data_IF_274755707492
#
_entry.id   IF_274755707492
#
_cell.length_a   1.000
_cell.length_b   1.000
_cell.length_c   1.000
_cell.angle_alpha   90.00
_cell.angle_beta   90.00
_cell.angle_gamma   90.00
#
_symmetry.space_group_name_H-M   'P 1'
#
loop_
_entity.id
_entity.type
_entity.pdbx_description
1 polymer ?
#
# COMPACT_ATOMS: atom_id res chain seq x y z
N UNK A 1 9.01 40.04 -79.15
CA UNK A 1 8.55 40.33 -77.90
C UNK A 1 7.17 40.44 -78.15
N UNK A 2 6.32 39.90 -77.60
CA UNK A 2 4.88 39.65 -77.22
C UNK A 2 4.73 38.31 -76.32
N UNK A 3 4.64 38.43 -74.91
CA UNK A 3 4.12 37.37 -73.69
C UNK A 3 2.73 37.38 -73.59
N UNK A 4 2.02 35.94 -74.00
CA UNK A 4 1.11 35.95 -74.20
C UNK A 4 0.80 34.88 -72.93
N UNK A 5 -0.10 35.70 -71.76
CA UNK A 5 -0.21 35.13 -70.60
C UNK A 5 -1.65 34.49 -71.04
N UNK A 6 -1.39 32.94 -70.15
CA UNK A 6 -2.34 32.00 -70.40
C UNK A 6 -2.77 31.34 -68.70
N UNK A 7 -3.48 32.11 -67.83
CA UNK A 7 -3.74 31.76 -67.02
C UNK A 7 -4.88 30.38 -66.47
N UNK A 8 -4.48 29.07 -66.23
CA UNK A 8 -5.33 27.66 -66.40
C UNK A 8 -4.98 28.05 -64.53
N UNK A 9 -6.55 28.02 -64.20
CA UNK A 9 -7.19 26.77 -63.47
C UNK A 9 -7.14 25.39 -63.55
N UNK A 10 -6.94 24.90 -62.60
CA UNK A 10 -7.44 23.45 -62.85
C UNK A 10 -7.01 22.77 -61.36
N UNK A 11 -8.57 22.63 -61.70
CA UNK A 11 -9.41 21.67 -59.98
C UNK A 11 -9.12 20.46 -60.11
N UNK A 12 -8.58 19.97 -59.01
CA UNK A 12 -8.75 18.21 -58.85
C UNK A 12 -8.91 17.99 -57.45
N UNK A 13 -10.05 17.64 -57.24
CA UNK A 13 -10.64 16.57 -56.17
C UNK A 13 -9.74 16.33 -54.86
N UNK A 14 -10.47 16.85 -53.41
CA UNK A 14 -10.32 15.91 -52.41
C UNK A 14 -11.90 16.01 -52.11
N UNK A 15 -11.90 14.36 -52.20
CA UNK A 15 -12.97 13.73 -52.01
C UNK A 15 -13.03 13.70 -50.22
N UNK A 16 -14.17 14.45 -50.10
CA UNK A 16 -15.14 14.57 -48.69
C UNK A 16 -15.93 13.46 -48.43
N UNK A 17 -15.74 12.71 -47.41
CA UNK A 17 -16.73 11.53 -46.73
C UNK A 17 -16.72 11.45 -45.52
N UNK A 18 -17.19 12.59 -44.81
CA UNK A 18 -18.04 12.09 -43.52
C UNK A 18 -19.21 12.93 -42.80
N UNK A 19 -19.70 12.22 -43.36
CA UNK A 19 -21.54 12.66 -43.25
C UNK A 19 -21.31 12.42 -41.79
N UNK A 20 -21.71 13.26 -40.79
CA UNK A 20 -22.46 13.19 -39.45
C UNK A 20 -23.61 13.39 -40.10
N UNK A 21 -24.47 12.21 -40.20
CA UNK A 21 -26.21 12.26 -40.30
C UNK A 21 -26.65 12.35 -38.88
N UNK A 22 -27.01 12.90 -38.22
CA UNK A 22 -27.63 13.21 -36.80
C UNK A 22 -29.31 12.60 -36.97
N UNK A 23 -29.21 11.04 -36.66
CA UNK A 23 -30.28 10.88 -37.00
C UNK A 23 -31.37 10.26 -35.49
N UNK A 24 -32.16 11.21 -35.45
CA UNK A 24 -33.34 11.24 -34.38
C UNK A 24 -34.17 10.38 -34.71
N UNK A 25 -34.04 9.04 -34.12
CA UNK A 25 -35.21 7.98 -34.64
C UNK A 25 -35.90 8.16 -33.14
N UNK A 26 -37.06 8.50 -32.80
CA UNK A 26 -38.04 7.35 -32.50
C UNK A 26 -37.93 6.22 -31.66
N UNK A 27 -37.69 6.59 -30.38
CA UNK A 27 -38.30 5.08 -29.48
C UNK A 27 -39.69 5.32 -28.78
N UNK A 28 -40.09 4.79 -29.94
CA UNK A 28 -41.58 4.50 -29.55
C UNK A 28 -41.96 3.20 -29.40
N UNK A 29 -42.52 2.52 -28.88
CA UNK A 29 -42.90 1.08 -28.72
C UNK A 29 -42.15 0.02 -28.71
N UNK A 30 -41.10 -0.18 -27.39
CA UNK A 30 -41.27 -1.65 -26.69
C UNK A 30 -42.59 -1.90 -25.95
N UNK A 31 -42.76 -3.19 -25.67
CA UNK A 31 -43.88 -4.22 -25.01
C UNK A 31 -43.29 -4.10 -24.12
N UNK A 32 -43.48 -3.80 -22.53
CA UNK A 32 -43.29 -3.98 -21.31
C UNK A 32 -43.43 -5.73 -21.39
N UNK A 33 -42.48 -6.26 -21.44
CA UNK A 33 -42.42 -7.21 -20.96
C UNK A 33 -42.35 -7.07 -19.57
N UNK A 34 -43.17 -8.16 -18.56
CA UNK A 34 -43.77 -8.79 -17.30
C UNK A 34 -42.42 -9.79 -17.26
N UNK A 35 -41.53 -9.21 -16.55
CA UNK A 35 -40.30 -9.77 -15.70
C UNK A 35 -41.29 -10.13 -15.09
N UNK A 36 -41.65 -11.17 -14.81
CA UNK A 36 -42.51 -11.93 -13.32
C UNK A 36 -41.21 -12.27 -12.43
N UNK A 37 -40.81 -11.22 -11.57
CA UNK A 37 -40.04 -11.76 -9.86
C UNK A 37 -40.51 -12.89 -9.56
N UNK A 38 -40.11 -13.81 -9.41
CA UNK A 38 -40.45 -15.47 -8.81
C UNK A 38 -40.23 -14.46 -7.29
N UNK A 39 -41.49 -15.07 -6.60
CA UNK A 39 -41.66 -14.51 -5.18
C UNK A 39 -40.46 -15.23 -4.29
N UNK A 40 -39.37 -14.92 -3.63
CA UNK A 40 -39.13 -15.80 -2.90
C UNK A 40 -39.26 -15.60 -1.37
N UNK A 41 -40.18 -16.71 -1.10
CA UNK A 41 -40.50 -16.73 0.02
C UNK A 41 -39.31 -16.92 0.95
N UNK A 42 -38.60 -16.15 1.48
CA UNK A 42 -38.00 -16.46 2.56
C UNK A 42 -38.45 -16.09 3.92
N UNK A 43 -39.46 -16.83 4.67
CA UNK A 43 -40.04 -17.05 5.60
C UNK A 43 -39.61 -18.18 6.26
N UNK A 44 -38.58 -18.25 6.96
CA UNK A 44 -37.82 -18.96 7.92
C UNK A 44 -38.31 -18.25 9.33
N UNK A 45 -38.75 -18.60 10.48
CA UNK A 45 -38.22 -18.35 11.40
C UNK A 45 -36.87 -18.87 12.06
N UNK A 46 -35.91 -18.36 12.13
CA UNK A 46 -34.69 -18.32 12.88
C UNK A 46 -34.69 -18.30 14.05
N UNK A 47 -35.61 -18.65 15.26
CA UNK A 47 -35.17 -18.52 16.44
C UNK A 47 -33.81 -18.29 17.16
N UNK A 48 -33.39 -17.23 17.00
CA UNK A 48 -31.99 -16.51 17.54
C UNK A 48 -31.65 -16.71 18.95
N UNK A 49 -31.54 -17.46 19.44
CA UNK A 49 -31.18 -17.72 20.89
C UNK A 49 -29.74 -16.72 21.48
N UNK A 50 -30.22 -15.29 22.20
CA UNK A 50 -29.23 -14.80 22.62
C UNK A 50 -28.44 -15.04 23.18
N UNK A 51 -26.97 -15.39 22.65
CA UNK A 51 -26.03 -16.14 23.29
C UNK A 51 -24.96 -14.72 22.48
N UNK A 52 -23.99 -14.49 23.74
CA UNK A 52 -23.12 -13.17 23.19
C UNK A 52 -22.00 -13.40 22.20
N UNK A 53 -21.98 -14.65 21.59
CA UNK A 53 -21.38 -15.70 20.33
C UNK A 53 -21.87 -14.09 19.07
N UNK A 54 -21.18 -13.79 18.33
CA UNK A 54 -21.36 -13.08 17.33
C UNK A 54 -21.50 -14.30 16.82
N UNK A 55 -23.19 -14.09 15.55
CA UNK A 55 -23.24 -14.80 14.50
C UNK A 55 -22.54 -15.01 13.72
N UNK A 56 -21.76 -16.52 13.47
CA UNK A 56 -21.33 -17.32 12.14
C UNK A 56 -21.51 -16.23 10.77
N UNK A 57 -20.97 -15.47 10.63
CA UNK A 57 -21.33 -14.63 9.56
C UNK A 57 -20.44 -15.87 8.68
N UNK A 58 -21.30 -16.33 8.10
CA UNK A 58 -21.33 -17.38 6.55
C UNK A 58 -20.52 -16.00 5.71
N UNK A 59 -19.08 -16.33 5.68
CA UNK A 59 -18.51 -16.23 4.28
C UNK A 59 -18.77 -16.29 2.93
N UNK A 60 -19.93 -15.82 2.29
CA UNK A 60 -20.44 -15.59 0.96
C UNK A 60 -19.15 -15.36 -0.03
N UNK A 61 -18.36 -15.68 -0.50
CA UNK A 61 -17.16 -16.34 -1.40
C UNK A 61 -17.98 -15.53 -3.07
N UNK A 62 -17.46 -14.43 -3.41
CA UNK A 62 -18.10 -13.90 -5.07
C UNK A 62 -17.12 -14.83 -6.26
N UNK A 63 -17.63 -13.94 -6.81
CA UNK A 63 -16.16 -13.78 -8.24
C UNK A 63 -15.23 -13.15 -7.95
N UNK A 64 -14.00 -13.22 -8.25
CA UNK A 64 -12.78 -12.46 -7.89
C UNK A 64 -12.96 -11.47 -8.58
N UNK A 65 -12.68 -10.01 -8.05
CA UNK A 65 -12.67 -9.31 -8.82
C UNK A 65 -10.79 -8.69 -8.55
N UNK A 66 -10.30 -7.73 -9.84
CA UNK A 66 -8.76 -7.88 -9.62
C UNK A 66 -8.61 -6.95 -8.43
N UNK A 67 -7.57 -7.03 -7.45
CA UNK A 67 -7.67 -5.97 -6.46
C UNK A 67 -8.19 -5.74 -4.98
N UNK A 68 -9.30 -6.86 -5.37
CA UNK A 68 -10.75 -6.56 -4.39
C UNK A 68 -10.89 -8.15 -3.17
N UNK A 69 -11.12 -7.72 -2.79
CA UNK A 69 -11.27 -9.02 -1.60
C UNK A 69 -12.64 -9.52 -2.35
N UNK A 70 -12.17 -10.91 -2.38
CA UNK A 70 -13.39 -11.86 -2.67
C UNK A 70 -14.98 -12.22 -1.81
N UNK A 71 -14.67 -11.63 -0.68
CA UNK A 71 -16.08 -11.92 0.46
C UNK A 71 -17.18 -10.81 0.09
N UNK A 72 -18.15 -11.44 -0.24
CA UNK A 72 -19.50 -10.33 -1.20
C UNK A 72 -19.00 -9.02 0.48
N UNK A 73 -19.37 -8.08 0.03
CA UNK A 73 -19.61 -6.71 0.38
C UNK A 73 -18.05 -6.24 1.09
N UNK A 74 -16.94 -7.09 0.97
CA UNK A 74 -15.52 -6.70 1.27
C UNK A 74 -15.07 -5.69 0.19
N UNK A 75 -14.94 -3.90 0.36
CA UNK A 75 -14.39 -3.47 -0.22
C UNK A 75 -12.47 -3.43 -0.09
N UNK A 76 -12.16 -4.06 1.03
CA UNK A 76 -10.73 -3.91 1.11
C UNK A 76 -10.08 -4.77 0.00
N UNK A 77 -8.96 -4.14 -0.02
CA UNK A 77 -7.40 -4.93 -0.59
C UNK A 77 -7.27 -5.88 -1.06
N UNK A 78 -6.76 -7.36 -1.40
CA UNK A 78 -6.08 -7.85 -1.86
C UNK A 78 -5.43 -8.48 -0.97
N UNK A 79 -4.91 -9.45 0.16
CA UNK A 79 -3.66 -10.22 0.52
C UNK A 79 -3.18 -10.87 -0.18
N UNK A 80 -3.82 -12.26 -0.28
CA UNK A 80 -3.45 -13.44 -0.59
C UNK A 80 -4.69 -14.27 -1.04
N UNK A 81 -4.60 -14.60 -2.21
CA UNK A 81 -5.70 -15.94 -3.16
C UNK A 81 -7.05 -14.63 -3.01
N UNK A 82 -6.83 -13.82 -3.44
CA UNK A 82 -7.86 -12.87 -3.88
C UNK A 82 -9.09 -12.43 -2.48
N UNK A 83 -8.29 -12.67 -0.89
CA UNK A 83 -9.25 -12.41 0.06
C UNK A 83 -8.12 -11.15 0.59
N UNK A 84 -8.75 -10.13 1.36
CA UNK A 84 -7.60 -9.58 2.71
C UNK A 84 -7.59 -10.17 3.65
N UNK A 85 -6.49 -9.45 4.20
CA UNK A 85 -5.26 -10.35 5.60
C UNK A 85 -6.74 -10.94 6.36
N UNK A 86 -7.74 -10.27 6.96
CA UNK A 86 -8.64 -11.05 7.99
C UNK A 86 -9.30 -12.23 7.52
N UNK A 87 -9.79 -11.77 6.37
CA UNK A 87 -10.64 -12.59 5.62
C UNK A 87 -9.78 -14.00 4.96
N UNK A 88 -8.53 -13.98 4.56
CA UNK A 88 -7.79 -14.67 4.40
C UNK A 88 -7.05 -15.80 5.92
N UNK A 89 -6.69 -15.20 6.83
CA UNK A 89 -6.29 -15.76 8.04
C UNK A 89 -8.03 -16.08 9.06
N UNK A 90 -9.24 -16.06 8.68
CA UNK A 90 -10.43 -16.34 9.18
C UNK A 90 -10.39 -17.61 8.31
N UNK A 91 -10.35 -17.83 6.79
CA UNK A 91 -10.79 -18.73 6.30
C UNK A 91 -9.58 -20.24 6.11
N UNK A 92 -8.24 -19.17 6.52
CA UNK A 92 -7.28 -20.61 7.11
C UNK A 92 -6.87 -20.91 8.21
N UNK A 93 -7.82 -20.46 9.23
CA UNK A 93 -8.50 -20.92 10.60
C UNK A 93 -9.33 -21.95 10.61
N UNK A 94 -10.43 -22.08 9.12
CA UNK A 94 -11.63 -22.51 9.09
C UNK A 94 -11.00 -23.82 8.02
N UNK A 95 -9.80 -23.95 8.04
CA UNK A 95 -9.22 -25.07 6.98
C UNK A 95 -10.45 -24.48 5.37
N UNK A 96 -10.71 -23.61 5.21
CA UNK A 96 -11.45 -23.19 4.01
C UNK A 96 -10.71 -22.47 2.89
N UNK A 97 -9.64 -22.55 2.89
CA UNK A 97 -8.51 -21.87 2.02
C UNK A 97 -8.80 -21.65 0.60
N UNK A 98 -9.34 -23.57 1.02
CA UNK A 98 -8.57 -23.60 -0.63
C UNK A 98 -10.27 -23.57 -1.36
N UNK A 99 -11.20 -23.26 -0.76
CA UNK A 99 -12.33 -22.59 -1.75
C UNK A 99 -12.41 -21.50 -2.16
N UNK A 100 -10.90 -20.31 -1.76
CA UNK A 100 -10.50 -19.12 -2.32
C UNK A 100 -10.15 -20.14 -3.67
N UNK A 101 -10.03 -19.24 -5.14
CA UNK A 101 -9.82 -19.11 -6.16
C UNK A 101 -8.10 -19.52 -5.96
N UNK A 102 -7.73 -20.34 -6.92
CA UNK A 102 -6.03 -20.16 -7.15
C UNK A 102 -5.46 -19.46 -7.21
N UNK A 103 -4.88 -18.68 -6.62
CA UNK A 103 -3.76 -17.59 -7.37
C UNK A 103 -3.47 -18.13 -8.68
N UNK A 104 -3.88 -16.38 -9.44
CA UNK A 104 -3.32 -16.96 -10.93
C UNK A 104 -2.00 -17.16 -10.75
N UNK A 105 -1.00 -18.23 -10.94
CA UNK A 105 0.29 -18.40 -11.33
C UNK A 105 0.92 -17.15 -12.75
N UNK A 106 0.91 -15.84 -12.20
CA UNK A 106 1.59 -14.97 -12.87
C UNK A 106 3.23 -16.07 -12.87
N UNK A 107 3.41 -16.31 -14.88
CA UNK A 107 4.71 -17.24 -14.24
C UNK A 107 5.47 -16.49 -14.18
N UNK A 108 6.36 -16.90 -12.70
CA UNK A 108 7.21 -16.29 -12.43
C UNK A 108 8.67 -16.45 -12.95
N UNK A 109 8.41 -16.90 -14.14
CA UNK A 109 9.67 -16.84 -15.24
C UNK A 109 9.64 -15.88 -16.33
N UNK A 110 8.48 -15.30 -16.85
CA UNK A 110 8.53 -13.93 -17.30
C UNK A 110 7.50 -12.44 -17.17
N UNK A 111 6.79 -12.05 -16.16
CA UNK A 111 6.54 -11.14 -16.02
C UNK A 111 7.10 -11.02 -14.49
N UNK A 112 8.47 -9.46 -15.17
CA UNK A 112 8.66 -9.23 -13.93
C UNK A 112 8.08 -8.26 -13.29
N UNK A 113 7.79 -8.88 -11.82
CA UNK A 113 6.65 -8.75 -10.83
C UNK A 113 6.63 -6.88 -10.76
N UNK A 114 4.97 -6.97 -11.04
CA UNK A 114 4.43 -5.74 -10.09
C UNK A 114 4.56 -5.76 -8.77
N UNK A 115 6.34 -5.44 -8.93
CA UNK A 115 6.22 -4.12 -7.67
C UNK A 115 5.24 -3.11 -8.23
N UNK A 116 4.68 -2.84 -6.99
CA UNK A 116 3.91 -1.54 -6.72
C UNK A 116 5.40 -0.43 -7.29
N UNK A 117 5.24 -0.36 -8.49
CA UNK A 117 5.85 0.79 -9.03
C UNK A 117 4.61 2.09 -8.53
N UNK A 118 5.06 2.88 -7.78
CA UNK A 118 4.72 4.33 -7.34
C UNK A 118 4.39 4.64 -8.72
N UNK A 119 3.49 5.16 -9.01
CA UNK A 119 3.82 5.94 -10.58
C UNK A 119 4.48 6.66 -10.90
N UNK A 120 5.19 6.81 -11.64
CA UNK A 120 6.69 7.08 -12.27
C UNK A 120 6.59 8.38 -11.78
N UNK A 121 7.27 8.91 -10.94
CA UNK A 121 7.35 10.56 -10.52
C UNK A 121 8.14 11.04 -11.67
N UNK A 122 6.78 11.86 -12.24
CA UNK A 122 7.78 12.72 -13.63
C UNK A 122 8.61 13.83 -13.38
N UNK A 123 9.74 13.56 -13.64
CA UNK A 123 10.74 14.28 -12.69
C UNK A 123 11.98 13.59 -13.37
N UNK A 124 12.56 14.55 -13.83
CA UNK A 124 14.04 14.61 -14.19
C UNK A 124 15.40 14.24 -13.31
N UNK A 125 16.00 13.30 -13.69
CA UNK A 125 17.29 12.45 -12.64
C UNK A 125 17.69 14.05 -12.18
N UNK A 126 17.79 13.89 -10.83
CA UNK A 126 19.05 15.08 -9.51
C UNK A 126 20.16 15.16 -9.71
N UNK A 127 20.83 13.73 -10.58
CA UNK A 127 22.49 14.39 -11.05
C UNK A 127 22.56 15.24 -12.32
N UNK A 128 23.15 16.43 -11.58
CA UNK A 128 23.44 17.99 -12.56
C UNK A 128 23.56 17.17 -13.74
N UNK A 129 23.60 17.62 -15.03
CA UNK A 129 23.77 16.97 -16.39
C UNK A 129 23.29 16.10 -16.84
N UNK A 130 22.35 15.54 -15.89
CA UNK A 130 21.42 14.20 -17.06
C UNK A 130 20.02 14.34 -17.29
N UNK A 131 19.35 14.78 -18.28
CA UNK A 131 18.54 14.59 -18.53
C UNK A 131 17.24 13.44 -18.27
N UNK A 132 17.93 12.19 -17.95
CA UNK A 132 16.85 11.20 -18.19
C UNK A 132 15.91 11.18 -17.05
N UNK A 133 14.44 10.60 -17.14
CA UNK A 133 13.22 10.24 -16.19
C UNK A 133 13.87 9.57 -15.03
N UNK A 134 13.23 10.16 -13.81
CA UNK A 134 13.64 9.43 -12.84
C UNK A 134 12.57 8.07 -12.18
N UNK A 135 13.36 7.08 -11.71
CA UNK A 135 12.71 5.85 -11.32
C UNK A 135 12.45 5.78 -9.98
N UNK A 136 13.61 6.02 -9.40
CA UNK A 136 13.75 5.84 -7.88
C UNK A 136 14.22 6.55 -7.09
N UNK A 137 14.35 7.15 -6.20
CA UNK A 137 14.50 8.41 -4.70
C UNK A 137 15.08 9.26 -6.05
N UNK A 138 14.20 9.94 -7.31
CA UNK A 138 14.86 10.92 -7.99
C UNK A 138 16.24 10.73 -8.98
N UNK A 139 16.14 9.59 -9.01
CA UNK A 139 17.44 9.29 -9.87
C UNK A 139 17.12 8.37 -11.18
N UNK A 140 17.64 8.76 -12.07
CA UNK A 140 17.38 7.46 -13.10
C UNK A 140 17.97 6.56 -12.90
N UNK A 141 17.48 5.28 -13.40
CA UNK A 141 18.41 4.15 -13.48
C UNK A 141 19.65 3.78 -13.00
N UNK A 142 20.78 4.61 -14.14
CA UNK A 142 22.17 4.13 -14.32
C UNK A 142 22.58 4.84 -13.21
N UNK A 143 22.16 6.32 -12.44
CA UNK A 143 22.65 6.85 -11.11
C UNK A 143 22.18 5.88 -10.08
N UNK A 144 21.51 5.66 -9.94
CA UNK A 144 20.69 4.65 -8.79
C UNK A 144 21.65 3.01 -8.92
N UNK A 145 21.85 2.67 -10.04
CA UNK A 145 22.51 1.31 -10.18
C UNK A 145 24.29 1.91 -9.46
N UNK A 146 24.56 2.46 -10.07
CA UNK A 146 25.81 3.64 -9.52
C UNK A 146 26.05 3.57 -8.00
N UNK A 147 24.83 4.38 -7.45
CA UNK A 147 24.78 4.43 -6.34
C UNK A 147 25.05 3.40 -5.65
N UNK A 148 24.57 2.00 -5.49
CA UNK A 148 24.26 0.88 -4.83
C UNK A 148 25.42 0.11 -5.13
N UNK A 149 25.99 0.36 -6.12
CA UNK A 149 27.59 -0.35 -6.40
C UNK A 149 28.83 0.24 -5.63
N UNK A 150 29.09 1.44 -5.92
CA UNK A 150 29.69 2.54 -5.09
C UNK A 150 29.90 3.10 -3.86
N UNK A 151 28.33 2.86 -3.36
CA UNK A 151 28.10 3.36 -2.13
C UNK A 151 28.17 5.03 -2.19
N UNK A 152 28.44 5.73 -2.70
CA UNK A 152 28.70 6.67 -3.47
C UNK A 152 28.31 7.64 -4.38
N UNK A 153 26.58 7.63 -3.86
CA UNK A 153 26.28 9.00 -5.04
C UNK A 153 26.89 9.31 -5.29
N UNK A 154 27.99 10.42 -6.23
CA UNK A 154 28.95 11.51 -6.17
C UNK A 154 27.58 12.54 -5.87
N UNK A 155 28.11 13.18 -4.63
CA UNK A 155 27.84 14.57 -4.59
C UNK A 155 26.43 15.00 -4.81
N UNK A 156 25.52 14.22 -4.50
CA UNK A 156 24.17 14.74 -4.21
C UNK A 156 23.57 15.36 -2.56
N UNK A 157 23.30 16.90 -2.74
CA UNK A 157 22.80 17.22 -1.40
C UNK A 157 21.41 16.97 -1.16
N UNK A 158 21.15 14.92 -1.11
CA UNK A 158 20.42 14.59 -0.71
C UNK A 158 20.67 14.86 1.04
N UNK A 159 20.36 16.50 1.73
CA UNK A 159 20.25 16.65 3.20
C UNK A 159 19.84 14.83 3.82
N UNK A 160 20.38 14.66 4.29
CA UNK A 160 20.13 13.17 5.07
C UNK A 160 20.68 14.21 6.12
N UNK A 161 19.15 14.16 7.20
CA UNK A 161 19.66 15.03 8.44
C UNK A 161 20.81 14.03 8.96
N UNK A 162 21.84 15.30 9.37
CA UNK A 162 23.62 14.49 9.82
C UNK A 162 23.25 13.04 10.53
N UNK A 163 23.30 12.09 9.90
CA UNK A 163 23.40 11.11 10.41
C UNK A 163 24.93 10.46 10.11
N UNK A 164 25.90 11.16 9.40
CA UNK A 164 27.50 10.67 9.14
C UNK A 164 28.01 11.33 10.18
N UNK A 165 27.72 12.36 10.97
CA UNK A 165 28.66 12.54 12.11
C UNK A 165 28.23 11.97 13.58
N UNK A 166 28.05 10.56 13.57
CA UNK A 166 27.77 9.78 14.63
C UNK A 166 29.57 9.38 14.73
N UNK A 167 30.33 9.59 15.67
CA UNK A 167 31.52 9.03 15.51
C UNK A 167 31.07 7.35 15.63
N UNK A 168 32.17 6.72 14.77
CA UNK A 168 31.96 5.07 14.94
C UNK A 168 32.26 4.68 16.22
N UNK A 169 31.48 4.51 17.21
CA UNK A 169 31.41 3.96 18.95
C UNK A 169 32.61 2.86 18.51
N UNK A 170 33.50 2.63 19.68
CA UNK A 170 33.85 2.11 20.10
C UNK A 170 33.06 0.27 20.54
N UNK A 171 33.84 -0.60 18.98
CA UNK A 171 33.38 -1.88 19.02
C UNK A 171 32.65 -2.86 19.74
N UNK A 172 32.71 -2.36 21.07
CA UNK A 172 31.97 -3.56 22.16
C UNK A 172 30.64 -2.91 22.80
N UNK A 173 30.54 -1.54 22.47
CA UNK A 173 28.71 -1.49 23.73
C UNK A 173 28.28 -0.61 23.12
N UNK A 174 27.05 -0.88 22.99
CA UNK A 174 25.97 -0.57 22.89
C UNK A 174 25.62 1.33 23.53
N UNK A 175 25.89 2.57 22.50
CA UNK A 175 25.98 3.63 23.29
C UNK A 175 24.61 4.03 24.02
N UNK A 176 23.42 3.34 23.96
CA UNK A 176 22.52 3.54 25.08
C UNK A 176 22.68 3.27 26.43
N UNK A 177 22.71 4.46 27.79
CA UNK A 177 23.82 3.80 28.57
C UNK A 177 22.57 2.65 29.49
N UNK A 178 23.43 2.29 29.97
CA UNK A 178 22.76 1.09 30.75
C UNK A 178 22.72 0.00 30.13
N UNK A 179 23.13 -0.40 28.71
CA UNK A 179 23.34 -1.24 27.62
C UNK A 179 24.49 -1.87 27.37
N UNK A 180 24.50 -3.22 27.83
CA UNK A 180 26.17 -3.49 28.08
C UNK A 180 26.13 -4.65 26.35
N UNK A 181 24.81 -5.15 25.50
CA UNK A 181 25.32 -5.71 24.39
C UNK A 181 25.92 -5.37 23.34
N UNK A 182 26.30 -6.02 22.58
CA UNK A 182 27.54 -6.01 21.37
C UNK A 182 26.70 -4.76 20.49
N UNK A 183 27.31 -3.81 19.82
CA UNK A 183 26.82 -3.05 18.84
C UNK A 183 27.11 -3.62 17.57
N UNK A 184 25.50 -3.63 16.42
CA UNK A 184 25.68 -4.57 15.45
C UNK A 184 25.89 -3.35 14.40
N UNK A 185 25.18 -2.18 13.98
CA UNK A 185 25.63 -1.28 13.34
C UNK A 185 24.56 0.20 13.80
N UNK A 186 25.15 1.00 13.42
CA UNK A 186 25.25 2.65 13.70
C UNK A 186 24.66 3.22 15.41
N UNK A 187 25.87 2.37 16.48
CA UNK A 187 25.92 2.86 17.27
C UNK A 187 24.45 2.20 18.34
N UNK A 188 23.69 1.01 17.78
CA UNK A 188 22.80 0.27 18.72
C UNK A 188 22.66 -0.87 18.88
N UNK A 189 22.58 -1.39 19.72
CA UNK A 189 22.76 -3.54 19.86
C UNK A 189 21.25 -3.44 18.93
N UNK A 190 21.33 -4.87 18.45
CA UNK A 190 20.01 -5.07 17.58
C UNK A 190 18.82 -4.95 18.25
N UNK A 191 18.40 -4.77 18.99
CA UNK A 191 17.45 -4.61 19.99
C UNK A 191 17.10 -3.23 19.79
N UNK A 192 17.94 -2.40 19.82
CA UNK A 192 17.66 -0.81 19.84
C UNK A 192 17.97 -0.15 18.24
N UNK A 193 18.20 -0.87 18.15
CA UNK A 193 18.23 -0.67 16.37
C UNK A 193 17.19 -1.79 15.65
N UNK A 194 16.22 -2.43 15.88
CA UNK A 194 15.15 -2.45 15.60
C UNK A 194 14.00 -1.77 15.79
N UNK A 195 14.12 -0.93 17.71
CA UNK A 195 13.72 -0.43 17.87
C UNK A 195 13.97 1.56 17.06
N UNK A 196 15.15 2.13 17.04
CA UNK A 196 14.99 3.01 16.45
C UNK A 196 14.26 2.81 14.67
N UNK A 197 14.03 1.42 14.32
CA UNK A 197 13.28 1.49 12.67
C UNK A 197 12.31 1.74 12.97
N UNK A 198 11.74 0.92 14.20
CA UNK A 198 10.07 1.09 14.53
C UNK A 198 9.22 2.60 14.86
N UNK A 199 10.10 3.13 15.78
CA UNK A 199 9.27 4.24 16.39
C UNK A 199 10.11 5.35 15.58
N UNK A 200 11.63 5.39 15.23
CA UNK A 200 12.21 6.57 14.87
C UNK A 200 13.19 7.16 15.82
N UNK A 201 13.43 6.44 17.21
CA UNK A 201 14.22 7.19 17.96
C UNK A 201 14.05 5.64 19.23
N UNK A 202 15.61 6.18 19.45
CA UNK A 202 16.43 5.21 20.57
C UNK A 202 15.67 5.08 21.50
N UNK A 203 15.13 3.70 22.13
CA UNK A 203 14.64 4.09 23.80
C UNK A 203 16.05 3.85 24.64
N UNK A 204 15.75 3.96 25.92
CA UNK A 204 16.82 4.26 27.00
C UNK A 204 16.72 2.39 27.40
N UNK A 205 17.77 1.84 27.97
CA UNK A 205 17.66 0.52 28.11
C UNK A 205 16.84 -0.20 29.30
N UNK A 206 16.53 -1.34 29.06
CA UNK A 206 15.35 -2.04 29.76
C UNK A 206 15.75 -1.33 31.71
N UNK A 207 17.19 -1.32 31.75
CA UNK A 207 16.99 -1.46 33.21
C UNK A 207 16.77 0.01 34.37
N UNK A 208 16.71 1.20 33.54
CA UNK A 208 15.98 2.78 33.94
C UNK A 208 14.60 2.59 33.60
N UNK A 209 14.06 1.21 33.10
CA UNK A 209 12.70 1.87 32.04
C UNK A 209 11.84 1.35 33.97
N UNK A 210 11.00 2.17 34.51
CA UNK A 210 9.94 2.28 35.49
C UNK A 210 9.13 1.30 35.04
N UNK A 211 8.56 0.40 36.07
CA UNK A 211 7.58 -0.21 36.14
C UNK A 211 6.20 0.78 36.25
N UNK A 212 4.85 0.43 35.54
CA UNK A 212 3.67 1.13 35.44
C UNK A 212 3.19 1.21 36.92
N UNK A 213 3.24 2.66 37.01
CA UNK A 213 2.47 2.61 38.59
C UNK A 213 1.34 2.63 38.87
N UNK A 214 0.01 1.41 37.96
CA UNK A 214 -1.02 0.82 38.11
C UNK A 214 -0.35 -0.41 39.09
N UNK A 215 -1.24 -0.84 39.74
CA UNK A 215 -1.27 -1.80 40.92
C UNK A 215 -1.26 -2.95 40.65
N UNK A 216 -0.69 -3.90 40.06
CA UNK A 216 -0.36 -5.02 40.18
C UNK A 216 0.08 -5.67 38.56
N UNK A 217 0.61 -4.51 38.08
CA UNK A 217 1.27 -4.27 36.41
C UNK A 217 2.64 -4.24 36.47
N UNK A 218 3.26 -5.32 35.96
CA UNK A 218 4.63 -5.32 35.75
C UNK A 218 5.04 -5.24 34.42
N UNK A 219 4.06 -4.25 33.77
CA UNK A 219 4.71 -3.55 32.45
C UNK A 219 5.67 -1.99 32.51
N UNK A 220 6.40 -2.09 31.48
CA UNK A 220 7.17 -1.01 31.21
C UNK A 220 6.07 0.56 31.24
N UNK A 221 6.41 0.96 32.08
CA UNK A 221 5.82 2.31 32.03
C UNK A 221 6.37 3.25 30.94
N UNK A 222 5.63 4.45 30.25
CA UNK A 222 6.14 5.59 29.15
C UNK A 222 6.27 7.17 30.32
N UNK A 223 7.07 7.80 29.94
CA UNK A 223 7.09 9.22 30.43
C UNK A 223 6.34 9.71 31.35
N UNK A 224 4.93 9.60 31.24
CA UNK A 224 3.56 9.51 32.30
C UNK A 224 3.61 8.43 33.26
N UNK A 225 4.31 7.99 33.61
CA UNK A 225 4.56 6.55 34.70
C UNK A 225 3.32 5.72 34.69
N UNK A 226 2.81 5.55 32.98
CA UNK A 226 2.10 4.83 33.44
C UNK A 226 2.62 4.06 31.70
N UNK A 227 2.55 2.53 31.75
CA UNK A 227 1.86 1.70 30.06
C UNK A 227 1.13 2.24 29.16
N UNK A 228 1.72 2.28 27.98
CA UNK A 228 0.48 2.66 26.94
C UNK A 228 -0.79 1.84 26.90
N UNK A 229 -0.88 0.69 27.46
CA UNK A 229 -2.27 0.23 28.13
C UNK A 229 -3.36 1.24 29.08
N UNK A 230 -2.62 1.69 30.46
CA UNK A 230 -3.24 2.26 30.71
C UNK A 230 -2.92 3.89 31.19
N UNK A 231 -2.13 4.40 30.13
CA UNK A 231 -2.00 5.90 29.78
C UNK A 231 -3.64 5.91 29.01
N UNK A 232 -3.49 5.35 27.58
CA UNK A 232 -4.95 4.51 26.84
C UNK A 232 -6.07 4.97 27.82
N UNK A 233 -6.47 3.88 28.53
CA UNK A 233 -7.39 3.81 29.62
C UNK A 233 -7.58 5.04 30.49
N UNK A 234 -6.49 5.55 31.16
CA UNK A 234 -6.73 7.17 31.54
C UNK A 234 -7.24 8.00 30.45
N UNK A 235 -6.54 8.37 29.60
CA UNK A 235 -7.26 9.14 28.37
C UNK A 235 -8.76 8.88 28.30
N UNK A 236 -9.06 7.89 27.92
CA UNK A 236 -10.65 7.49 28.07
C UNK A 236 -11.52 7.87 28.86
N UNK A 237 -11.00 7.89 30.39
CA UNK A 237 -11.61 7.99 31.60
C UNK A 237 -11.41 9.78 31.96
N UNK A 238 -10.52 10.09 31.55
CA UNK A 238 -10.30 11.32 31.67
C UNK A 238 -10.57 13.07 30.84
N UNK A 239 -11.95 12.21 29.58
CA UNK A 239 -12.30 13.15 29.02
C UNK A 239 -13.79 13.35 29.38
N UNK A 240 -14.36 14.09 30.24
CA UNK A 240 -15.14 14.30 31.17
C UNK A 240 -15.28 16.15 31.60
#
# INVERSE_FOLDING_TARGET
MYWLVLSGCSTTFWTSNIDKQNDSRNFAGQPALLVTQPALCNDYPVEVKRGRGRPPHHLVIGAPVEGVCVVVGCGRRVYQRHACEPHYRRLRRENRADELPAPRRHNLNGDAGAMILRAPVEGVCVVEGCDAPTRTRNCCENHYRRMLRDGRAGELPIARPDLDLIPTPDPGRCQIRGCEASVLKRGGCAQHFHQLLKSGYLLPARSEARLCGAEGCRRIAFGSGLCGFHAHRKKLRGGA
#
